data_IF_519530716292
#
_entry.id   IF_519530716292
#
_cell.length_a   1.000
_cell.length_b   1.000
_cell.length_c   1.000
_cell.angle_alpha   90.00
_cell.angle_beta   90.00
_cell.angle_gamma   90.00
#
_symmetry.space_group_name_H-M   'P 1'
#
loop_
_entity.id
_entity.type
_entity.pdbx_description
1 polymer ?
#
# COMPACT_ATOMS: atom_id res chain seq x y z
N UNK A 1 13.37 -5.51 21.17
CA UNK A 1 13.84 -4.47 20.55
C UNK A 1 12.35 -4.14 19.60
N UNK A 2 11.60 -3.27 20.06
CA UNK A 2 10.76 -3.53 19.17
C UNK A 2 10.54 -2.35 17.90
N UNK A 3 11.38 -3.10 16.80
CA UNK A 3 11.30 -1.70 15.60
C UNK A 3 10.53 -1.69 14.83
N UNK A 4 10.64 -0.69 14.75
CA UNK A 4 9.35 0.08 14.08
C UNK A 4 9.00 -1.07 12.76
N UNK A 5 7.50 -1.60 12.21
CA UNK A 5 7.82 -2.36 11.03
C UNK A 5 7.36 -1.44 10.09
N UNK A 6 7.95 -0.05 10.00
CA UNK A 6 7.40 1.27 8.83
C UNK A 6 8.17 0.87 7.93
N UNK A 7 7.51 0.68 6.72
CA UNK A 7 8.33 0.33 5.41
C UNK A 7 7.60 1.79 4.18
N UNK A 8 8.19 2.61 3.75
CA UNK A 8 7.60 3.61 2.74
C UNK A 8 7.84 2.88 1.35
N UNK A 9 6.86 3.47 0.22
CA UNK A 9 6.79 3.41 -0.64
C UNK A 9 8.12 4.43 -1.38
N UNK A 10 8.46 4.25 -2.90
CA UNK A 10 9.13 5.30 -3.28
C UNK A 10 9.48 6.64 -3.43
N UNK A 11 8.33 6.71 -2.64
CA UNK A 11 7.95 8.27 -2.50
C UNK A 11 8.16 8.81 -1.11
N UNK A 12 8.77 7.53 -0.22
CA UNK A 12 8.00 7.63 1.28
C UNK A 12 7.17 8.07 2.26
N UNK A 13 5.99 7.41 1.35
CA UNK A 13 4.82 7.38 1.92
C UNK A 13 4.47 5.84 3.02
N UNK A 14 3.99 6.15 3.95
CA UNK A 14 4.17 5.08 5.01
C UNK A 14 3.54 3.91 4.47
N UNK A 15 3.65 2.99 4.44
CA UNK A 15 3.07 1.49 3.86
C UNK A 15 2.35 1.08 4.89
N UNK A 16 1.24 0.61 5.02
CA UNK A 16 0.55 -0.29 6.14
C UNK A 16 -0.49 -1.61 5.78
N UNK A 17 -0.52 -2.28 6.38
CA UNK A 17 -1.82 -3.23 5.86
C UNK A 17 -3.22 -2.86 5.76
N UNK A 18 -3.64 -3.21 4.47
CA UNK A 18 -5.12 -2.93 4.64
C UNK A 18 -4.80 -1.78 3.21
N UNK A 19 -3.61 -1.13 2.97
CA UNK A 19 -3.74 0.21 2.06
C UNK A 19 -3.63 -0.76 0.77
N UNK A 20 -4.32 0.04 -0.67
CA UNK A 20 -4.08 -0.26 -2.02
C UNK A 20 -2.77 0.12 -2.28
N UNK A 21 -2.12 -0.45 -2.75
CA UNK A 21 -1.10 0.04 -3.56
C UNK A 21 -1.13 -0.38 -5.42
N UNK A 22 -0.33 0.31 -6.14
CA UNK A 22 -0.56 -0.42 -7.70
C UNK A 22 0.96 -0.79 -7.36
N UNK A 23 1.24 -1.80 -7.63
CA UNK A 23 2.62 -2.80 -7.89
C UNK A 23 3.28 -2.41 -9.14
N UNK A 24 4.61 -2.01 -9.16
CA UNK A 24 4.98 -1.38 -10.63
C UNK A 24 6.32 -2.64 -10.83
N UNK A 25 5.96 -4.00 -11.75
CA UNK A 25 6.85 -4.84 -12.27
C UNK A 25 7.24 -4.07 -13.95
N UNK A 26 8.32 -4.61 -14.21
CA UNK A 26 8.85 -4.39 -16.05
C UNK A 26 7.62 -4.78 -16.86
N UNK A 27 7.05 -5.89 -16.08
CA UNK A 27 6.06 -6.28 -17.25
C UNK A 27 4.52 -5.98 -17.25
N UNK A 28 4.09 -5.93 -16.08
CA UNK A 28 2.80 -5.32 -15.40
C UNK A 28 2.59 -4.07 -14.62
N UNK A 29 1.53 -3.41 -14.29
CA UNK A 29 1.01 -2.36 -13.35
C UNK A 29 0.08 -3.39 -12.83
N UNK A 30 -0.44 -3.90 -11.64
CA UNK A 30 -1.65 -4.13 -11.03
C UNK A 30 -1.81 -3.54 -9.50
N UNK A 31 -2.82 -3.49 -9.28
CA UNK A 31 -3.49 -3.26 -8.21
C UNK A 31 -3.44 -4.29 -7.55
N UNK A 32 -3.28 -4.46 -5.93
CA UNK A 32 -3.23 -4.92 -4.92
C UNK A 32 -3.28 -4.66 -3.38
N UNK A 33 -3.68 -4.95 -2.31
CA UNK A 33 -3.67 -4.56 -1.05
C UNK A 33 -2.85 -5.28 -0.28
N UNK A 34 -2.24 -4.65 0.84
CA UNK A 34 -1.08 -4.48 1.53
C UNK A 34 -1.62 -5.36 2.53
N UNK A 35 -1.09 -6.72 2.79
CA UNK A 35 -1.55 -8.19 4.26
C UNK A 35 -0.84 -7.77 4.86
N UNK A 36 0.76 -7.54 4.62
CA UNK A 36 1.51 -7.62 6.14
C UNK A 36 2.85 -6.55 5.49
N UNK A 37 3.28 -5.54 6.20
CA UNK A 37 4.91 -5.29 6.54
C UNK A 37 6.02 -5.87 6.51
N UNK A 38 7.13 -5.84 6.12
CA UNK A 38 8.27 -6.22 6.61
C UNK A 38 9.01 -5.45 6.36
N UNK A 39 9.08 -4.51 7.38
CA UNK A 39 10.31 -3.33 7.06
C UNK A 39 11.33 -3.33 7.59
N UNK A 40 11.80 -4.42 8.38
CA UNK A 40 13.21 -4.82 8.19
C UNK A 40 14.09 -5.33 7.17
N UNK A 41 13.39 -6.30 6.28
CA UNK A 41 13.79 -6.69 5.38
C UNK A 41 13.03 -5.76 3.36
N UNK A 42 12.86 -4.67 3.39
CA UNK A 42 12.64 -3.90 2.79
C UNK A 42 11.39 -4.33 1.63
N UNK A 43 10.68 -5.19 2.16
CA UNK A 43 9.49 -5.90 1.49
C UNK A 43 7.90 -5.85 2.25
N UNK A 44 6.99 -5.74 1.17
CA UNK A 44 5.23 -5.83 1.04
C UNK A 44 4.92 -7.74 1.10
N UNK A 45 4.44 -7.78 1.81
CA UNK A 45 2.99 -8.91 1.40
C UNK A 45 1.98 -8.43 0.98
N UNK A 46 1.25 -7.85 -0.22
CA UNK A 46 0.18 -7.82 -0.96
C UNK A 46 -0.97 -9.25 -1.54
N UNK A 47 -1.96 -8.46 -1.61
CA UNK A 47 -2.51 -9.93 -2.03
C UNK A 47 -3.15 -9.21 -3.15
N UNK A 48 -3.32 -9.78 -4.52
CA UNK A 48 -3.72 -9.29 -5.87
C UNK A 48 -5.01 -10.69 -6.08
N UNK A 49 -6.18 -9.54 -6.58
CA UNK A 49 -6.96 -10.63 -6.86
C UNK A 49 -7.02 -10.36 -8.41
N UNK A 50 -7.54 -11.70 -9.09
CA UNK A 50 -7.65 -12.17 -10.55
C UNK A 50 -8.88 -12.68 -10.68
N UNK A 51 -8.90 -13.04 -11.84
CA UNK A 51 -9.86 -14.25 -12.40
C UNK A 51 -9.79 -15.62 -11.86
N UNK A 52 -9.00 -15.97 -11.42
CA UNK A 52 -8.43 -17.24 -10.80
C UNK A 52 -8.68 -16.93 -9.12
N UNK A 53 -8.81 -16.21 -9.11
CA UNK A 53 -9.07 -15.61 -7.43
C UNK A 53 -7.90 -15.05 -6.77
N UNK A 54 -8.02 -14.84 -5.27
CA UNK A 54 -7.28 -14.48 -4.68
C UNK A 54 -5.47 -15.26 -4.12
N UNK A 55 -4.32 -14.19 -4.26
CA UNK A 55 -3.19 -14.52 -4.23
C UNK A 55 -2.31 -13.72 -3.79
N UNK A 56 -1.64 -14.75 -2.77
CA UNK A 56 -0.40 -13.40 -1.72
C UNK A 56 0.61 -13.67 -2.58
N UNK A 57 1.39 -12.39 -2.90
CA UNK A 57 3.04 -12.18 -3.29
C UNK A 57 3.67 -11.26 -2.48
N UNK A 58 5.15 -11.18 -2.94
CA UNK A 58 5.81 -10.26 -2.28
C UNK A 58 6.38 -9.83 -3.38
N UNK A 59 6.41 -7.99 -2.77
CA UNK A 59 7.27 -7.36 -3.75
C UNK A 59 8.01 -6.25 -2.82
N UNK A 60 9.13 -5.90 -3.44
CA UNK A 60 10.24 -4.73 -2.75
C UNK A 60 9.20 -3.40 -2.76
N UNK A 61 9.77 -2.63 -1.44
CA UNK A 61 8.91 -1.43 -1.06
C UNK A 61 9.07 -0.32 -1.96
N UNK A 62 9.72 -0.33 -2.83
CA UNK A 62 10.36 0.36 -3.72
C UNK A 62 9.79 0.05 -5.17
N UNK A 63 8.91 -1.20 -5.05
CA UNK A 63 8.33 -1.77 -6.66
C UNK A 63 6.77 -1.52 -5.99
N UNK A 64 6.52 -0.82 -5.32
CA UNK A 64 5.06 -0.57 -5.09
C UNK A 64 4.83 1.16 -4.87
N UNK A 65 3.66 1.99 -5.31
CA UNK A 65 3.41 3.17 -5.44
C UNK A 65 2.07 2.69 -4.46
N UNK A 66 2.09 4.14 -3.15
CA UNK A 66 0.32 3.93 -2.24
C UNK A 66 -0.56 4.51 -3.40
N UNK A 67 -1.43 4.26 -3.60
CA UNK A 67 -2.87 4.80 -4.26
C UNK A 67 -3.77 5.33 -2.84
N UNK A 68 -3.13 6.93 -2.57
CA UNK A 68 -3.87 7.55 -1.42
C UNK A 68 -5.36 7.48 -2.47
N UNK A 69 -5.81 7.41 -1.68
CA UNK A 69 -7.26 8.19 -2.31
C UNK A 69 -7.22 9.57 -2.27
N UNK A 70 -8.17 9.62 -3.47
CA UNK A 70 -8.06 11.23 -4.20
C UNK A 70 -8.92 11.73 -3.26
N UNK A 71 -8.42 12.46 -1.93
CA UNK A 71 -8.40 13.52 -0.91
C UNK A 71 -10.09 12.79 -0.48
N UNK A 72 -10.11 12.20 0.82
CA UNK A 72 -11.83 12.73 1.37
C UNK A 72 -11.97 14.15 1.33
N UNK A 73 -13.07 15.01 1.00
CA UNK A 73 -13.17 16.28 0.66
C UNK A 73 -13.18 16.30 2.69
N UNK A 74 -12.33 17.46 3.10
CA UNK A 74 -12.52 18.10 4.32
C UNK A 74 -13.85 18.06 4.14
N UNK A 75 -14.70 18.17 5.22
CA UNK A 75 -16.17 18.12 5.25
C UNK A 75 -15.97 19.27 5.84
N UNK A 76 -16.79 20.04 4.78
CA UNK A 76 -16.85 21.90 5.65
C UNK A 76 -17.76 21.96 6.89
N UNK A 77 -16.78 22.75 7.94
CA UNK A 77 -17.24 22.60 9.12
C UNK A 77 -18.27 23.64 9.00
N UNK A 78 -19.54 23.09 8.63
CA UNK A 78 -21.16 23.97 8.98
C UNK A 78 -20.92 24.39 10.24
N UNK A 79 -20.09 25.42 10.48
CA UNK A 79 -20.10 26.40 11.81
C UNK A 79 -21.83 27.12 11.27
N UNK A 80 -23.10 25.88 12.18
CA UNK A 80 -24.19 26.51 12.38
C UNK A 80 -24.56 27.22 13.43
N UNK A 81 -25.01 28.55 13.41
CA UNK A 81 -25.86 29.44 14.09
C UNK A 81 -24.59 31.00 14.38
#
# INVERSE_FOLDING_TARGET
MKTRDQATDRHGLPLAPGLVVRVLDAARQLEATIVRVLGDYGVVTVLVEDRNGRTERMYPTDGVELLVPARVPVRARQDVA
#
